data_IF_193442723978
#
_entry.id   IF_193442723978
#
_cell.length_a   1.000
_cell.length_b   1.000
_cell.length_c   1.000
_cell.angle_alpha   90.00
_cell.angle_beta   90.00
_cell.angle_gamma   90.00
#
_symmetry.space_group_name_H-M   'P 1'
#
loop_
_entity.id
_entity.type
_entity.pdbx_description
1 polymer ?
#
# COMPACT_ATOMS: atom_id res chain seq x y z
N UNK A 1 -22.26 -5.04 10.39
CA UNK A 1 -21.16 -5.36 9.60
C UNK A 1 -21.27 -5.61 8.43
N UNK A 2 -20.72 -4.65 7.15
CA UNK A 2 -21.10 -5.52 5.67
C UNK A 2 -19.50 -6.11 5.63
N UNK A 3 -19.66 -7.32 5.04
CA UNK A 3 -18.66 -8.09 4.71
C UNK A 3 -17.46 -7.67 3.73
N UNK A 4 -16.32 -7.73 4.09
CA UNK A 4 -15.34 -7.32 3.49
C UNK A 4 -15.04 -8.73 2.68
N UNK A 5 -15.15 -8.18 0.66
CA UNK A 5 -14.93 -9.22 -0.30
C UNK A 5 -13.21 -8.91 -0.43
N UNK A 6 -13.39 -10.61 -0.29
CA UNK A 6 -11.95 -10.90 -1.06
C UNK A 6 -11.93 -11.73 -2.26
N UNK A 7 -10.73 -11.23 -2.94
CA UNK A 7 -10.47 -12.06 -4.06
C UNK A 7 -9.27 -12.52 -4.44
N UNK A 8 -9.16 -13.56 -5.35
CA UNK A 8 -8.31 -14.43 -5.82
C UNK A 8 -7.81 -14.24 -6.78
N UNK A 9 -6.42 -13.83 -6.89
CA UNK A 9 -5.78 -13.33 -7.92
C UNK A 9 -4.63 -14.52 -8.23
N UNK A 10 -4.67 -14.56 -9.72
CA UNK A 10 -3.31 -15.93 -9.81
C UNK A 10 -2.56 -14.70 -10.77
N UNK A 11 -0.92 -14.92 -10.36
CA UNK A 11 -0.27 -13.92 -10.57
C UNK A 11 0.89 -14.86 -10.02
N UNK A 12 1.90 -14.65 -11.67
CA UNK A 12 3.12 -15.28 -10.94
C UNK A 12 4.18 -14.52 -10.65
N UNK A 13 5.50 -14.76 -10.50
CA UNK A 13 6.45 -14.21 -9.78
C UNK A 13 6.83 -12.61 -10.01
N UNK A 14 6.77 -12.75 -11.14
CA UNK A 14 7.44 -11.48 -11.91
C UNK A 14 6.02 -10.34 -11.28
N UNK A 15 5.10 -10.49 -11.71
CA UNK A 15 4.13 -10.07 -11.88
C UNK A 15 4.07 -9.44 -9.86
N UNK A 16 4.05 -10.58 -8.97
CA UNK A 16 4.13 -10.02 -7.89
C UNK A 16 4.94 -9.23 -7.24
N UNK A 17 6.44 -9.12 -7.89
CA UNK A 17 7.34 -8.50 -7.73
C UNK A 17 7.31 -6.94 -8.21
N UNK A 18 6.75 -6.52 -9.21
CA UNK A 18 6.33 -5.47 -10.22
C UNK A 18 4.91 -4.83 -8.97
N UNK A 19 4.51 -5.90 -8.66
CA UNK A 19 3.23 -5.14 -7.73
C UNK A 19 3.90 -4.46 -6.54
N UNK A 20 4.65 -5.65 -5.92
CA UNK A 20 5.11 -4.69 -4.25
C UNK A 20 6.21 -3.61 -5.07
N UNK A 21 6.95 -3.54 -5.94
CA UNK A 21 7.83 -2.05 -6.44
C UNK A 21 6.88 -1.38 -6.61
N UNK A 22 5.76 -1.32 -7.51
CA UNK A 22 4.79 -0.35 -7.60
C UNK A 22 4.48 0.29 -6.38
N UNK A 23 3.93 -0.51 -5.33
CA UNK A 23 3.79 -0.18 -4.09
C UNK A 23 4.45 0.54 -3.22
N UNK A 24 5.87 -0.23 -3.06
CA UNK A 24 7.07 0.78 -2.59
C UNK A 24 7.15 2.18 -2.82
N UNK A 25 7.19 2.15 -4.41
CA UNK A 25 7.21 3.73 -4.79
C UNK A 25 6.33 4.37 -4.70
N UNK A 26 4.79 4.05 -4.78
CA UNK A 26 3.75 5.02 -4.14
C UNK A 26 3.76 5.02 -2.62
N UNK A 27 3.95 4.32 -1.73
CA UNK A 27 3.93 4.28 -0.38
C UNK A 27 5.32 5.97 -0.15
N UNK A 28 6.65 5.51 -0.70
CA UNK A 28 7.43 7.20 -0.93
C UNK A 28 6.77 8.35 -1.39
N UNK A 29 6.07 8.38 -2.62
CA UNK A 29 5.55 9.43 -2.85
C UNK A 29 4.32 10.18 -1.92
N UNK A 30 3.93 9.05 -1.90
CA UNK A 30 2.62 9.29 -0.59
C UNK A 30 3.19 10.09 0.96
N UNK A 31 4.37 9.88 1.42
CA UNK A 31 5.08 9.99 2.43
C UNK A 31 5.43 11.78 2.57
N UNK A 32 5.56 11.94 1.08
CA UNK A 32 6.01 13.15 1.18
C UNK A 32 5.44 14.46 0.50
N UNK A 33 4.69 13.92 -0.14
CA UNK A 33 2.86 14.41 -0.31
C UNK A 33 2.45 14.54 1.25
N UNK A 34 1.92 13.63 1.97
CA UNK A 34 1.43 13.64 3.58
C UNK A 34 2.20 15.03 4.17
N UNK A 35 3.75 14.99 3.86
CA UNK A 35 4.74 15.86 4.76
C UNK A 35 4.19 17.61 4.00
N UNK A 36 3.94 17.36 3.08
CA UNK A 36 3.67 18.46 2.22
C UNK A 36 2.50 19.05 2.83
N UNK A 37 1.42 18.49 2.49
CA UNK A 37 -0.27 18.97 3.20
C UNK A 37 0.37 19.27 4.70
N UNK A 38 1.06 18.31 5.86
CA UNK A 38 1.06 18.81 7.12
C UNK A 38 1.29 20.00 7.17
N UNK A 39 2.72 20.96 5.75
CA UNK A 39 3.41 21.91 6.26
C UNK A 39 2.51 23.17 5.61
N UNK A 40 1.48 22.85 4.99
CA UNK A 40 0.64 23.60 4.71
C UNK A 40 -0.81 23.62 5.42
N UNK A 41 -0.75 22.97 6.50
CA UNK A 41 -2.65 22.94 7.36
C UNK A 41 -2.96 21.75 6.59
N UNK A 42 -2.81 20.87 5.69
CA UNK A 42 -4.27 20.56 4.90
C UNK A 42 -3.97 18.93 6.09
N UNK A 43 -4.08 18.65 7.01
CA UNK A 43 -3.94 17.78 7.73
C UNK A 43 -4.85 16.60 7.17
N UNK A 44 -6.18 17.29 6.92
CA UNK A 44 -7.20 15.42 6.68
C UNK A 44 -6.44 14.78 5.78
N UNK A 45 -5.88 15.61 4.72
CA UNK A 45 -5.21 14.95 3.51
C UNK A 45 -4.13 14.11 3.33
N UNK A 46 -3.24 14.60 4.21
CA UNK A 46 -1.92 14.02 5.19
C UNK A 46 -2.54 12.89 5.36
N UNK A 47 -3.32 12.63 6.83
CA UNK A 47 -3.92 11.42 7.24
C UNK A 47 -4.38 10.60 6.10
N UNK A 48 -5.06 10.79 5.02
CA UNK A 48 -6.01 9.79 4.06
C UNK A 48 -4.31 9.44 3.36
N UNK A 49 -3.36 9.94 3.15
CA UNK A 49 -2.28 9.60 2.16
C UNK A 49 -1.62 8.50 3.37
N UNK A 50 -1.28 8.51 4.79
CA UNK A 50 -1.07 7.99 5.83
C UNK A 50 -1.40 6.54 5.48
N UNK A 51 -2.84 7.00 5.77
CA UNK A 51 -4.05 5.35 5.85
C UNK A 51 -3.32 4.30 4.43
N UNK A 52 -3.33 5.43 3.16
CA UNK A 52 -3.21 4.36 1.99
C UNK A 52 -1.59 3.73 2.45
N UNK A 53 -0.94 4.35 2.73
CA UNK A 53 0.67 3.60 2.71
C UNK A 53 0.14 2.85 4.04
N UNK A 54 -0.69 2.40 5.12
CA UNK A 54 -0.43 1.49 5.92
C UNK A 54 -1.55 0.75 5.09
N UNK A 55 -2.15 0.70 4.57
CA UNK A 55 -2.98 -0.93 3.15
C UNK A 55 -1.98 -0.96 2.85
N UNK A 56 -1.09 -0.45 1.88
CA UNK A 56 0.03 -0.67 1.01
C UNK A 56 0.84 -1.70 1.58
N UNK A 57 1.43 -1.24 2.93
CA UNK A 57 2.45 -1.60 3.29
C UNK A 57 1.36 -3.36 3.91
N UNK A 58 0.37 -3.38 4.30
CA UNK A 58 -0.12 -4.39 4.65
C UNK A 58 -0.36 -5.56 3.33
N UNK A 59 -0.61 -5.30 2.18
CA UNK A 59 -0.40 -5.69 0.95
C UNK A 59 0.55 -6.50 0.70
N UNK A 60 2.14 -5.78 0.84
CA UNK A 60 3.18 -6.18 0.46
C UNK A 60 3.87 -7.44 1.55
N UNK A 61 3.37 -6.70 2.80
CA UNK A 61 3.73 -8.03 4.16
C UNK A 61 2.70 -9.15 3.55
N UNK A 62 1.44 -9.36 3.07
CA UNK A 62 0.77 -10.34 2.67
C UNK A 62 1.66 -11.12 1.41
N UNK A 63 1.72 -10.45 0.11
CA UNK A 63 2.70 -11.14 -0.80
C UNK A 63 3.86 -11.80 -0.41
N UNK A 64 4.64 -11.01 1.04
CA UNK A 64 5.54 -11.57 0.99
C UNK A 64 5.80 -12.62 1.68
N UNK A 65 5.07 -12.73 2.80
CA UNK A 65 4.70 -14.04 3.62
C UNK A 65 4.22 -15.15 2.57
N UNK A 66 2.90 -14.87 1.49
CA UNK A 66 2.80 -15.84 0.49
C UNK A 66 3.62 -16.69 -0.17
N UNK A 67 4.66 -15.52 -0.69
CA UNK A 67 6.10 -16.09 -1.17
C UNK A 67 6.83 -17.00 -0.14
N UNK A 68 6.82 -16.71 0.85
CA UNK A 68 7.39 -17.31 1.84
C UNK A 68 7.29 -19.10 2.06
N UNK A 69 6.23 -19.14 2.08
CA UNK A 69 5.40 -20.31 2.01
C UNK A 69 4.87 -21.69 1.10
N UNK A 70 5.65 -20.88 -0.10
CA UNK A 70 5.44 -21.36 -1.14
C UNK A 70 6.72 -22.53 -1.82
#
# INVERSE_FOLDING_TARGET
MAKVKTYNLMLDAQELRDVIEAALVCECQNAEAARAMQRKGYDLEAQKLNCMNARLMRVVKRIQETEAKA
#
